data_IF_130091267337
#
_entry.id   IF_130091267337
#
_cell.length_a   1.000
_cell.length_b   1.000
_cell.length_c   1.000
_cell.angle_alpha   90.00
_cell.angle_beta   90.00
_cell.angle_gamma   90.00
#
_symmetry.space_group_name_H-M   'P 1'
#
loop_
_entity.id
_entity.type
_entity.pdbx_description
1 polymer ?
#
# COMPACT_ATOMS: atom_id res chain seq x y z
N UNK A 1 -5.62 5.28 23.15
CA UNK A 1 -6.33 4.74 22.94
C UNK A 1 -6.07 4.81 21.59
N UNK A 2 -5.15 4.14 20.71
CA UNK A 2 -4.86 4.32 19.14
C UNK A 2 -6.21 3.70 18.39
N UNK A 3 -6.92 4.35 17.98
CA UNK A 3 -7.97 4.93 16.46
C UNK A 3 -7.57 3.21 15.81
N UNK A 4 -8.34 2.56 15.72
CA UNK A 4 -8.29 1.27 14.80
C UNK A 4 -8.95 2.15 13.56
N UNK A 5 -7.89 2.68 12.95
CA UNK A 5 -8.90 3.24 11.48
C UNK A 5 -9.39 1.97 10.57
N UNK A 6 -10.20 1.61 10.31
CA UNK A 6 -11.19 0.61 9.34
C UNK A 6 -10.65 0.79 8.17
N UNK A 7 -10.53 0.44 7.17
CA UNK A 7 -10.23 0.46 5.49
C UNK A 7 -11.58 1.25 4.99
N UNK A 8 -11.57 2.21 4.63
CA UNK A 8 -12.70 2.60 3.71
C UNK A 8 -13.21 1.48 2.90
N UNK A 9 -14.57 1.26 2.40
CA UNK A 9 -15.17 0.35 1.26
C UNK A 9 -14.39 0.56 0.09
N UNK A 10 -14.10 1.72 -0.01
CA UNK A 10 -13.60 1.98 -1.63
C UNK A 10 -12.41 2.55 -1.48
N UNK A 11 -11.58 1.65 -2.54
CA UNK A 11 -9.87 1.88 -2.47
C UNK A 11 -9.83 3.18 -2.81
N UNK A 12 -10.63 4.27 -3.33
CA UNK A 12 -10.01 5.54 -4.36
C UNK A 12 -10.26 6.83 -2.44
N UNK A 13 -11.04 5.88 -1.30
CA UNK A 13 -10.49 6.70 -0.23
C UNK A 13 -10.16 6.37 0.38
N UNK A 14 -8.74 5.43 0.16
CA UNK A 14 -8.11 5.25 1.06
C UNK A 14 -6.72 6.71 0.85
N UNK A 15 -6.35 6.75 2.00
CA UNK A 15 -5.30 7.67 2.66
C UNK A 15 -4.27 6.94 2.39
N UNK A 16 -2.75 7.41 2.16
CA UNK A 16 -1.53 6.87 2.35
C UNK A 16 -1.29 6.09 3.86
N UNK A 17 -2.11 6.16 4.83
CA UNK A 17 -2.27 5.47 6.32
C UNK A 17 -2.96 4.43 5.74
N UNK A 18 -3.98 4.10 5.37
CA UNK A 18 -4.99 2.87 4.78
C UNK A 18 -3.78 2.09 4.17
N UNK A 19 -3.49 2.52 3.03
CA UNK A 19 -2.60 1.60 1.97
C UNK A 19 -1.25 1.22 3.10
N UNK A 20 -0.84 2.02 3.20
CA UNK A 20 0.31 1.40 4.13
C UNK A 20 -0.44 0.05 5.34
N UNK A 21 -1.39 0.60 5.57
CA UNK A 21 -1.98 -0.25 6.94
C UNK A 21 -2.83 -1.87 6.08
N UNK A 22 -3.11 -1.63 5.03
CA UNK A 22 -3.88 -2.80 3.96
C UNK A 22 -2.59 -3.48 3.48
N UNK A 23 -1.43 -2.95 3.35
CA UNK A 23 -0.19 -4.25 2.62
C UNK A 23 0.26 -4.53 3.88
N UNK A 24 0.22 -4.21 5.52
CA UNK A 24 1.22 -4.62 6.19
C UNK A 24 -0.10 -6.21 6.92
N UNK A 25 -1.06 -5.50 7.58
CA UNK A 25 -2.01 -6.33 8.01
C UNK A 25 -2.86 -6.98 7.39
N UNK A 26 -3.58 -6.95 5.96
CA UNK A 26 -4.52 -7.85 5.08
C UNK A 26 -3.26 -8.51 4.24
N UNK A 27 -2.37 -7.81 3.68
CA UNK A 27 -1.51 -8.59 2.75
C UNK A 27 -0.29 -9.56 3.42
N UNK A 28 -0.06 -8.87 4.97
CA UNK A 28 0.96 -9.56 5.52
C UNK A 28 2.85 -9.60 5.02
N UNK A 29 2.45 -7.94 4.09
CA UNK A 29 4.30 -7.84 3.32
C UNK A 29 4.28 -7.25 4.83
N UNK A 30 6.50 -7.35 4.75
CA UNK A 30 6.80 -6.65 5.59
C UNK A 30 6.81 -4.69 5.84
N UNK A 31 6.33 -4.72 7.02
CA UNK A 31 6.37 -2.99 7.50
C UNK A 31 7.40 -2.28 6.47
N UNK A 32 8.55 -2.46 6.23
CA UNK A 32 9.28 -1.62 5.58
C UNK A 32 8.71 -1.24 4.15
N UNK A 33 8.33 -1.98 3.85
CA UNK A 33 7.38 -2.11 2.70
C UNK A 33 6.41 -1.27 2.35
N UNK A 34 5.40 -1.13 3.50
CA UNK A 34 4.31 -0.36 3.63
C UNK A 34 4.72 0.75 4.13
N UNK A 35 5.97 1.04 4.72
CA UNK A 35 6.88 2.67 4.53
C UNK A 35 7.15 3.05 3.28
N UNK A 36 7.92 2.83 2.69
CA UNK A 36 8.02 2.73 1.62
C UNK A 36 6.75 3.79 0.82
N UNK A 37 5.81 2.74 0.44
CA UNK A 37 4.57 3.13 0.20
C UNK A 37 3.81 4.80 0.87
N UNK A 38 3.95 4.23 2.14
CA UNK A 38 3.17 5.94 2.64
C UNK A 38 4.49 6.96 2.46
N UNK A 39 5.77 6.79 2.08
CA UNK A 39 6.83 7.72 1.81
C UNK A 39 6.85 8.39 0.71
N UNK A 40 6.03 7.52 -0.71
CA UNK A 40 5.48 7.66 -1.65
C UNK A 40 4.53 8.75 -1.89
N UNK A 41 3.96 8.86 -0.96
CA UNK A 41 2.15 9.24 -0.58
C UNK A 41 1.04 8.28 -1.31
N UNK A 42 1.70 7.38 -1.57
CA UNK A 42 0.74 6.20 -2.53
C UNK A 42 -0.72 6.20 -1.61
N UNK A 43 -1.47 6.64 -2.11
CA UNK A 43 -3.04 6.87 -1.90
C UNK A 43 -3.87 5.68 -2.40
N UNK A 44 -4.90 5.06 -2.33
CA UNK A 44 -5.49 4.55 -3.01
C UNK A 44 -5.76 4.61 -4.49
N UNK A 45 -6.15 5.79 -4.99
CA UNK A 45 -5.84 6.12 -6.22
C UNK A 45 -5.25 6.35 -6.69
N UNK A 46 -4.20 6.60 -5.94
CA UNK A 46 -2.58 6.37 -6.88
C UNK A 46 -2.16 4.70 -6.99
N UNK A 47 -2.80 4.44 -5.89
CA UNK A 47 -2.59 2.57 -5.70
C UNK A 47 -3.47 1.82 -6.84
N UNK A 48 -4.49 2.55 -7.60
CA UNK A 48 -5.10 1.97 -8.68
C UNK A 48 -4.16 2.14 -9.85
N UNK A 49 -3.72 3.34 -10.52
CA UNK A 49 -2.61 3.41 -11.09
C UNK A 49 -1.53 3.09 -11.22
N UNK A 50 -0.88 2.61 -10.05
CA UNK A 50 0.35 1.92 -10.51
C UNK A 50 0.37 0.45 -11.09
N UNK A 51 1.28 0.51 -11.90
CA UNK A 51 1.83 -0.70 -12.39
C UNK A 51 2.95 -1.72 -11.67
N UNK A 52 2.90 -3.10 -11.77
CA UNK A 52 3.98 -3.78 -11.13
C UNK A 52 5.27 -3.26 -11.00
N UNK A 53 5.39 -2.18 -12.13
CA UNK A 53 7.03 -1.84 -12.82
C UNK A 53 7.04 -0.47 -12.10
N UNK A 54 6.08 0.24 -11.54
CA UNK A 54 6.23 1.29 -10.45
C UNK A 54 6.66 1.21 -8.96
N UNK A 55 6.10 -0.22 -8.34
CA UNK A 55 6.74 -0.32 -7.30
C UNK A 55 7.84 -1.28 -7.30
N UNK A 56 8.07 -1.50 -8.26
CA UNK A 56 9.83 -2.08 -8.11
C UNK A 56 10.73 -0.83 -8.33
N UNK A 57 9.94 -0.03 -8.94
CA UNK A 57 11.34 1.38 -9.12
C UNK A 57 10.84 2.08 -8.01
N UNK A 58 9.87 1.95 -7.39
CA UNK A 58 9.88 2.46 -5.89
C UNK A 58 10.77 1.73 -4.90
N UNK A 59 11.46 0.52 -5.03
CA UNK A 59 12.09 -0.21 -4.56
C UNK A 59 11.44 -1.41 -3.49
N UNK A 60 10.53 -1.41 -4.36
CA UNK A 60 9.83 -3.15 -3.36
C UNK A 60 10.57 -3.98 -3.88
N UNK A 61 10.94 -5.00 -3.65
CA UNK A 61 11.38 -6.32 -4.39
C UNK A 61 10.13 -6.96 -5.70
N UNK A 62 10.18 -7.73 -6.37
CA UNK A 62 9.66 -8.54 -6.96
C UNK A 62 8.11 -8.98 -6.24
N UNK A 63 8.20 -9.96 -5.61
CA UNK A 63 7.32 -10.48 -4.24
C UNK A 63 6.30 -9.50 -3.89
N UNK A 64 6.48 -8.81 -2.97
CA UNK A 64 5.82 -7.35 -2.51
C UNK A 64 5.30 -7.39 -3.29
N UNK A 65 5.67 -6.76 -4.70
CA UNK A 65 5.23 -5.65 -6.24
C UNK A 65 3.97 -6.72 -6.72
N UNK A 66 4.43 -7.84 -6.76
CA UNK A 66 3.41 -9.09 -7.26
C UNK A 66 1.89 -8.93 -6.41
N UNK A 67 2.60 -8.96 -5.15
CA UNK A 67 0.91 -9.17 -4.24
C UNK A 67 0.10 -8.08 -4.41
N UNK A 68 0.56 -6.64 -4.26
CA UNK A 68 0.25 -5.79 -4.58
C UNK A 68 -0.91 -5.81 -5.85
N UNK A 69 -0.23 -6.36 -7.20
CA UNK A 69 -1.25 -6.10 -8.31
C UNK A 69 -1.90 -6.74 -8.47
N UNK A 70 -2.40 -8.27 -7.52
CA UNK A 70 -2.82 -9.13 -7.93
C UNK A 70 -4.31 -9.20 -7.17
#
# INVERSE_FOLDING_TARGET
>A
MSKQVSLPEMIEDWTKEHVKKWVTEDLKINEQYGQILLSEEVTGLVLQELTEKDLIEMGLPRGPALLIKR
#
